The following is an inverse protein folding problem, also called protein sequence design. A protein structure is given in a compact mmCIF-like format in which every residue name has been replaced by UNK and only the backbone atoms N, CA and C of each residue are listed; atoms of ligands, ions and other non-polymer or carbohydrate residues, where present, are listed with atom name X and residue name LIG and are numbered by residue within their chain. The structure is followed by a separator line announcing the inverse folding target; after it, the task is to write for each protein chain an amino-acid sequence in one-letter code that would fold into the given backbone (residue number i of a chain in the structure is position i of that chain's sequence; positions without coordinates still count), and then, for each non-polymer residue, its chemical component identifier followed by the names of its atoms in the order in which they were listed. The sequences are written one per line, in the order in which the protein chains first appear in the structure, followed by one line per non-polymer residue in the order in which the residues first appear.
data_IF_915274546358
#
_entry.id   IF_915274546358
#
_cell.length_a   1.000
_cell.length_b   1.000
_cell.length_c   1.000
_cell.angle_alpha   90.00
_cell.angle_beta   90.00
_cell.angle_gamma   90.00
#
_symmetry.space_group_name_H-M   'P 1'
#
loop_
_entity.id
_entity.type
_entity.pdbx_description
1 polymer ?
#
# COMPACT_ATOMS: atom_id res chain seq x y z
N UNK A 1 18.10 6.43 40.92
CA UNK A 1 19.76 6.02 40.39
C UNK A 1 20.10 6.52 39.07
N UNK A 2 20.93 7.36 39.26
CA UNK A 2 21.63 8.27 37.77
C UNK A 2 22.76 7.79 37.11
N UNK A 3 22.51 7.13 36.56
CA UNK A 3 23.60 6.95 35.17
C UNK A 3 23.56 7.74 33.68
N UNK A 4 24.37 8.35 33.56
CA UNK A 4 24.55 8.89 32.49
C UNK A 4 26.05 8.83 32.93
N UNK A 5 26.81 8.77 31.40
CA UNK A 5 27.20 9.01 30.77
C UNK A 5 28.16 8.53 29.52
N UNK A 6 28.57 8.55 28.31
CA UNK A 6 29.07 10.14 27.73
C UNK A 6 28.99 10.02 26.08
N UNK A 7 28.91 11.50 25.54
CA UNK A 7 29.23 11.83 24.02
C UNK A 7 30.85 11.32 23.64
N UNK A 8 30.96 10.66 22.52
CA UNK A 8 32.42 10.60 21.72
C UNK A 8 31.88 10.80 20.16
N UNK A 9 31.91 12.01 19.47
CA UNK A 9 32.46 12.54 18.67
C UNK A 9 33.55 11.63 17.77
N UNK A 10 33.16 11.81 16.63
CA UNK A 10 34.32 11.15 15.57
C UNK A 10 34.41 11.70 14.67
N UNK A 11 35.26 13.05 14.31
CA UNK A 11 34.91 13.67 13.37
C UNK A 11 36.13 12.89 12.10
N UNK A 12 35.45 12.41 11.10
CA UNK A 12 35.94 11.89 9.98
C UNK A 12 35.68 12.43 9.00
N UNK A 13 36.82 13.63 8.43
CA UNK A 13 36.74 14.31 6.82
C UNK A 13 37.88 13.57 5.89
N UNK A 14 37.28 13.18 5.05
CA UNK A 14 37.94 12.30 3.79
C UNK A 14 37.19 13.40 2.87
N UNK A 15 38.20 14.33 2.24
CA UNK A 15 37.49 15.13 1.20
C UNK A 15 38.81 14.45 -0.06
N UNK A 16 37.68 13.83 -1.06
CA UNK A 16 38.70 13.49 -2.36
C UNK A 16 38.21 14.09 -3.73
N UNK A 17 38.77 14.92 -3.87
CA UNK A 17 39.07 16.13 -5.08
C UNK A 17 39.11 15.48 -7.02
N UNK A 18 37.88 15.90 -7.12
CA UNK A 18 37.77 15.92 -8.68
C UNK A 18 38.59 15.03 -9.53
N UNK A 19 37.89 14.04 -10.73
CA UNK A 19 38.45 14.20 -12.01
C UNK A 19 37.27 14.75 -13.10
N UNK A 20 37.70 15.97 -13.45
CA UNK A 20 37.09 16.84 -14.85
C UNK A 20 37.23 15.91 -16.07
N UNK A 21 36.83 15.99 -16.96
CA UNK A 21 37.07 15.63 -18.29
C UNK A 21 36.10 14.91 -19.27
N UNK A 22 35.08 15.47 -20.33
CA UNK A 22 34.91 16.20 -20.91
C UNK A 22 34.49 15.75 -22.01
N UNK A 23 33.74 16.49 -22.82
CA UNK A 23 33.32 16.17 -24.38
C UNK A 23 31.56 15.38 -24.41
N UNK A 24 31.07 16.25 -25.45
CA UNK A 24 30.93 16.89 -26.62
C UNK A 24 29.43 17.43 -26.78
N UNK A 25 29.35 19.01 -26.66
CA UNK A 25 27.82 19.58 -27.29
C UNK A 25 27.45 18.84 -28.39
N UNK A 26 26.37 18.76 -28.84
CA UNK A 26 25.50 18.75 -30.58
C UNK A 26 24.88 19.82 -30.42
N UNK A 27 24.98 20.50 -30.59
CA UNK A 27 24.04 21.97 -31.16
C UNK A 27 23.88 21.55 -32.25
N UNK A 28 22.52 21.04 -32.97
CA UNK A 28 22.44 21.76 -34.48
C UNK A 28 20.87 22.85 -34.10
N UNK A 29 21.38 23.83 -34.80
CA UNK A 29 20.55 24.88 -35.08
C UNK A 29 19.99 24.14 -36.32
N UNK A 30 18.67 24.20 -36.53
CA UNK A 30 18.78 25.95 -37.59
C UNK A 30 16.52 25.19 -38.01
N UNK A 31 16.29 26.83 -38.02
CA UNK A 31 15.12 27.46 -39.34
C UNK A 31 13.72 27.32 -39.02
N UNK A 32 13.35 28.51 -39.05
CA UNK A 32 11.76 28.83 -38.56
C UNK A 32 10.96 29.17 -39.58
N UNK A 33 9.66 28.94 -39.25
CA UNK A 33 8.71 29.84 -39.50
C UNK A 33 7.68 29.42 -41.27
N UNK A 34 7.06 29.29 -41.90
CA UNK A 34 5.57 30.04 -41.49
C UNK A 34 4.50 29.48 -41.93
N UNK A 35 2.95 29.79 -41.47
CA UNK A 35 1.69 29.31 -41.81
C UNK A 35 1.44 28.18 -42.45
N UNK A 36 0.35 27.40 -42.40
CA UNK A 36 -1.04 26.37 -42.97
C UNK A 36 -1.90 26.07 -41.92
N UNK A 37 -2.84 26.67 -42.50
CA UNK A 37 -4.21 26.77 -41.93
C UNK A 37 -4.41 24.89 -42.68
N UNK A 38 -4.97 23.94 -42.42
CA UNK A 38 -5.40 22.65 -42.44
C UNK A 38 -7.18 22.23 -41.73
N UNK A 39 -8.13 22.83 -42.31
CA UNK A 39 -9.45 22.33 -42.29
C UNK A 39 -9.76 21.03 -41.45
N UNK A 40 -10.46 21.55 -40.47
CA UNK A 40 -11.34 20.69 -39.25
C UNK A 40 -11.93 19.83 -40.29
N UNK A 41 -11.74 18.71 -39.54
CA UNK A 41 -12.42 17.52 -40.63
C UNK A 41 -13.32 17.15 -39.52
N UNK A 42 -14.67 16.88 -39.24
CA UNK A 42 -15.41 16.55 -38.20
C UNK A 42 -15.98 14.73 -38.62
N UNK A 43 -14.95 14.22 -37.68
CA UNK A 43 -15.43 12.65 -37.68
C UNK A 43 -17.02 12.68 -37.42
N UNK A 44 -17.71 11.62 -38.28
CA UNK A 44 -18.88 11.40 -37.45
C UNK A 44 -18.85 10.68 -36.54
N UNK A 45 -19.58 10.99 -35.69
CA UNK A 45 -20.14 10.33 -34.31
C UNK A 45 -20.84 9.14 -34.22
N UNK A 46 -19.94 8.42 -33.64
CA UNK A 46 -20.48 7.04 -33.49
C UNK A 46 -22.16 6.65 -33.06
N UNK A 47 -22.75 6.40 -33.95
CA UNK A 47 -24.37 5.63 -33.77
C UNK A 47 -24.57 5.21 -32.18
N UNK A 48 -25.41 6.06 -31.84
CA UNK A 48 -25.48 5.33 -29.84
C UNK A 48 -26.47 4.16 -30.40
N UNK A 49 -25.89 3.20 -29.27
CA UNK A 49 -26.25 1.85 -29.87
C UNK A 49 -27.99 1.91 -28.86
N UNK A 50 -29.06 1.13 -29.95
CA UNK A 50 -30.43 1.34 -29.34
C UNK A 50 -30.79 0.88 -28.09
N UNK A 51 -31.75 1.36 -27.31
CA UNK A 51 -32.02 0.59 -25.78
C UNK A 51 -32.41 -0.48 -26.28
N UNK A 52 -31.66 -1.36 -25.41
CA UNK A 52 -32.01 -3.05 -24.95
C UNK A 52 -32.99 -2.90 -24.67
N UNK A 53 -34.16 -4.18 -25.04
CA UNK A 53 -35.31 -4.31 -24.48
C UNK A 53 -35.06 -5.01 -23.17
N UNK A 54 -35.90 -4.43 -22.17
CA UNK A 54 -35.19 -5.17 -20.62
C UNK A 54 -36.27 -6.71 -20.78
N UNK A 55 -35.49 -7.69 -20.52
CA UNK A 55 -36.23 -8.93 -19.99
C UNK A 55 -37.00 -8.91 -18.97
N UNK A 56 -38.06 -9.85 -19.01
CA UNK A 56 -39.54 -9.90 -18.06
C UNK A 56 -39.01 -10.34 -17.30
N UNK A 57 -38.91 -9.96 -15.63
CA UNK A 57 -39.10 -10.42 -14.57
C UNK A 57 -39.58 -11.92 -14.34
N UNK A 58 -38.51 -13.13 -13.96
CA UNK A 58 -38.85 -14.38 -13.44
C UNK A 58 -38.61 -14.80 -12.03
N UNK A 59 -40.43 -15.48 -11.78
CA UNK A 59 -40.77 -15.83 -10.39
C UNK A 59 -40.01 -16.38 -9.55
N UNK A 60 -39.15 -15.90 -8.17
CA UNK A 60 -38.32 -16.23 -7.79
C UNK A 60 -39.25 -17.21 -6.68
N UNK A 61 -38.39 -18.24 -6.62
CA UNK A 61 -38.61 -20.01 -5.66
C UNK A 61 -38.03 -19.46 -4.44
N UNK A 62 -38.74 -19.76 -3.39
CA UNK A 62 -38.90 -19.50 -1.88
C UNK A 62 -37.63 -20.26 -1.69
N UNK A 63 -36.72 -19.84 -0.36
CA UNK A 63 -35.85 -19.74 0.05
C UNK A 63 -35.38 -20.79 0.91
N UNK A 64 -35.07 -21.87 0.42
CA UNK A 64 -34.69 -23.08 1.60
C UNK A 64 -33.73 -22.90 2.38
N UNK A 65 -34.16 -22.58 3.38
CA UNK A 65 -33.37 -22.78 4.65
C UNK A 65 -32.49 -23.86 4.61
N UNK A 66 -30.96 -23.23 4.22
CA UNK A 66 -29.78 -24.41 4.47
C UNK A 66 -29.61 -24.92 6.33
N UNK A 67 -29.10 -25.93 6.83
CA UNK A 67 -28.97 -26.46 7.92
C UNK A 67 -27.62 -25.81 8.25
N UNK A 68 -27.63 -24.84 9.52
CA UNK A 68 -26.21 -24.45 10.43
C UNK A 68 -25.07 -25.16 10.32
N UNK A 69 -24.07 -25.08 9.60
CA UNK A 69 -22.79 -25.64 9.47
C UNK A 69 -22.26 -26.17 11.16
N UNK A 70 -22.27 -27.24 11.77
CA UNK A 70 -21.68 -27.26 12.88
C UNK A 70 -20.73 -26.46 13.58
N UNK A 71 -20.81 -25.64 14.28
CA UNK A 71 -19.61 -24.53 14.59
C UNK A 71 -18.27 -25.64 14.59
N UNK A 72 -17.49 -25.54 14.26
CA UNK A 72 -15.90 -26.47 14.16
C UNK A 72 -15.20 -25.48 15.39
N UNK A 73 -15.41 -25.80 16.71
CA UNK A 73 -14.51 -25.26 17.59
C UNK A 73 -13.20 -25.62 17.60
N UNK A 74 -12.86 -24.25 16.62
CA UNK A 74 -11.44 -24.33 16.62
C UNK A 74 -10.97 -24.41 18.13
N UNK A 75 -9.78 -25.20 18.49
CA UNK A 75 -9.07 -24.95 19.62
C UNK A 75 -7.82 -24.05 19.23
N UNK A 76 -8.24 -22.88 19.60
CA UNK A 76 -7.30 -21.90 19.20
C UNK A 76 -6.30 -22.41 19.54
N UNK A 77 -5.05 -22.52 18.75
CA UNK A 77 -3.45 -22.77 19.59
C UNK A 77 -2.82 -20.96 19.75
N UNK A 78 -2.88 -20.86 21.09
CA UNK A 78 -2.01 -19.44 21.55
C UNK A 78 -1.36 -19.36 20.42
N UNK A 79 -2.38 -18.07 19.84
CA UNK A 79 -1.81 -17.07 19.40
C UNK A 79 -0.15 -16.29 19.44
N UNK A 80 0.92 -16.48 18.84
CA UNK A 80 1.72 -15.78 19.22
C UNK A 80 2.07 -14.52 19.39
N UNK A 81 2.30 -13.57 20.86
CA UNK A 81 2.07 -12.48 20.79
C UNK A 81 3.27 -11.68 20.67
N UNK A 82 3.40 -10.49 20.20
CA UNK A 82 4.23 -9.96 19.90
C UNK A 82 4.10 -8.76 20.65
N UNK A 83 5.24 -8.71 21.69
CA UNK A 83 5.39 -7.36 22.21
C UNK A 83 6.31 -6.31 22.06
N UNK A 84 6.58 -5.31 22.98
CA UNK A 84 7.76 -4.38 22.20
C UNK A 84 9.15 -5.15 22.38
N UNK A 85 9.65 -4.44 21.06
CA UNK A 85 11.66 -4.80 20.61
C UNK A 85 11.15 -6.64 20.56
N UNK A 86 9.97 -6.71 20.03
CA UNK A 86 10.18 -8.05 19.26
C UNK A 86 9.95 -8.22 17.82
N UNK A 87 10.32 -9.51 16.85
CA UNK A 87 10.03 -9.36 15.71
C UNK A 87 9.92 -10.71 14.87
N UNK A 88 8.99 -10.38 14.25
CA UNK A 88 8.50 -11.68 13.58
C UNK A 88 8.51 -11.86 12.20
N UNK A 89 9.07 -12.58 11.61
CA UNK A 89 9.45 -12.70 10.53
C UNK A 89 8.68 -13.67 9.11
N UNK A 90 7.99 -13.43 8.45
CA UNK A 90 6.79 -14.06 7.84
C UNK A 90 7.82 -14.98 6.88
N UNK A 91 8.29 -15.83 6.44
CA UNK A 91 8.86 -16.56 5.24
C UNK A 91 7.72 -17.53 4.69
N UNK A 92 7.08 -18.40 4.89
CA UNK A 92 6.20 -19.20 4.29
C UNK A 92 4.93 -19.16 3.48
N UNK A 93 5.01 -19.57 2.08
CA UNK A 93 4.06 -18.69 0.97
C UNK A 93 2.83 -19.66 1.04
N UNK A 94 2.37 -18.55 0.82
CA UNK A 94 1.02 -19.34 0.33
C UNK A 94 0.01 -19.96 1.57
N UNK A 95 0.06 -19.28 2.89
CA UNK A 95 -0.34 -19.70 4.01
C UNK A 95 -1.19 -18.42 4.48
N UNK A 96 -2.13 -18.98 5.79
CA UNK A 96 -3.10 -18.47 6.63
C UNK A 96 -1.98 -17.57 7.72
N UNK A 97 -1.91 -16.87 8.10
CA UNK A 97 -1.26 -16.02 9.40
C UNK A 97 -2.19 -15.37 10.12
N UNK A 98 -2.47 -15.99 11.68
CA UNK A 98 -2.70 -14.52 12.16
C UNK A 98 -1.20 -14.36 13.62
N UNK A 99 -1.51 -13.43 13.80
CA UNK A 99 -0.83 -12.69 15.22
C UNK A 99 -1.44 -11.79 15.87
N UNK A 100 -1.26 -11.91 16.97
CA UNK A 100 -1.42 -10.67 18.20
C UNK A 100 -0.20 -9.91 18.31
N UNK A 101 -0.65 -8.45 18.47
CA UNK A 101 0.58 -7.40 19.01
C UNK A 101 -0.21 -6.95 20.45
N UNK A 102 0.68 -6.78 21.50
CA UNK A 102 0.50 -6.16 22.95
C UNK A 102 1.22 -4.81 22.92
N UNK A 103 0.77 -3.78 22.64
CA UNK A 103 1.82 -2.65 22.51
C UNK A 103 2.87 -2.23 21.62
N UNK A 104 3.34 -3.13 20.63
CA UNK A 104 3.95 -3.03 20.10
C UNK A 104 4.33 -4.54 18.95
N UNK A 105 6.09 -4.57 18.79
CA UNK A 105 6.51 -5.46 17.93
C UNK A 105 6.80 -5.55 16.32
N UNK A 106 7.34 -5.93 15.85
CA UNK A 106 7.34 -5.40 14.42
C UNK A 106 7.34 -6.78 13.90
N UNK A 107 6.48 -6.56 12.50
CA UNK A 107 6.08 -7.86 11.86
C UNK A 107 6.69 -7.59 10.26
N UNK A 108 7.53 -8.24 9.89
CA UNK A 108 8.02 -8.56 8.34
C UNK A 108 7.64 -9.38 7.85
N UNK A 109 6.86 -9.18 6.35
CA UNK A 109 6.33 -10.05 5.61
C UNK A 109 7.09 -10.11 4.28
N UNK A 110 7.73 -11.29 4.18
CA UNK A 110 8.71 -11.75 3.48
C UNK A 110 8.04 -12.40 2.01
N UNK A 111 7.07 -13.23 2.92
CA UNK A 111 6.80 -14.71 1.94
C UNK A 111 5.45 -13.82 0.99
N UNK A 112 4.97 -13.98 -0.45
CA UNK A 112 4.31 -13.87 -1.38
C UNK A 112 2.99 -14.70 -1.06
N UNK A 113 2.11 -13.66 -1.46
CA UNK A 113 0.79 -14.53 -1.84
C UNK A 113 0.04 -15.02 -0.33
N UNK A 114 0.61 -14.08 0.74
CA UNK A 114 -0.45 -14.84 2.22
C UNK A 114 -1.26 -14.25 2.60
N UNK A 115 -2.10 -14.70 3.30
CA UNK A 115 -3.08 -13.92 3.93
C UNK A 115 -2.28 -13.76 5.66
N UNK A 116 -2.47 -12.37 6.15
CA UNK A 116 -1.92 -11.78 7.24
C UNK A 116 -3.00 -11.00 8.26
N UNK A 117 -3.28 -11.70 9.05
CA UNK A 117 -4.07 -10.97 10.22
C UNK A 117 -3.98 -11.00 11.48
N UNK A 118 -3.49 -9.65 11.47
CA UNK A 118 -2.85 -8.96 12.96
C UNK A 118 -4.40 -8.03 13.94
N UNK A 119 -4.17 -8.51 15.09
CA UNK A 119 -5.32 -8.09 16.22
C UNK A 119 -4.02 -7.47 17.16
N UNK A 120 -5.12 -6.37 18.08
CA UNK A 120 -4.19 -5.17 18.80
C UNK A 120 -3.29 -4.43 18.35
N UNK A 121 -2.25 -3.79 18.70
CA UNK A 121 -1.58 -2.71 18.10
C UNK A 121 0.06 -3.06 18.58
N UNK A 122 0.30 -2.95 16.71
CA UNK A 122 1.90 -3.39 16.73
C UNK A 122 2.45 -2.32 16.60
N UNK A 123 3.95 -1.92 16.32
CA UNK A 123 4.72 -1.04 16.28
C UNK A 123 4.82 -1.06 14.90
N UNK A 124 4.88 -2.20 14.07
CA UNK A 124 5.14 -1.52 12.90
C UNK A 124 4.99 -2.68 11.82
N UNK A 125 4.62 -2.80 10.94
CA UNK A 125 4.66 -4.02 9.72
C UNK A 125 5.53 -3.29 8.39
N UNK A 126 6.04 -3.93 7.80
CA UNK A 126 7.21 -3.96 6.62
C UNK A 126 6.42 -5.65 5.70
N UNK A 127 5.91 -4.23 4.58
CA UNK A 127 5.01 -6.06 3.45
C UNK A 127 6.29 -5.82 2.23
N UNK A 128 7.13 -6.33 2.25
CA UNK A 128 8.20 -6.53 1.39
C UNK A 128 7.92 -7.81 0.17
N UNK A 129 6.42 -8.68 0.76
CA UNK A 129 6.17 -9.26 -0.26
C UNK A 129 5.41 -8.39 -1.91
N UNK A 130 5.33 -9.59 -2.50
CA UNK A 130 4.14 -9.44 -3.74
C UNK A 130 2.91 -10.05 -3.25
N UNK A 131 1.38 -9.37 -3.90
CA UNK A 131 0.62 -10.21 -3.92
C UNK A 131 -0.12 -10.80 -2.34
N UNK A 132 0.59 -9.98 -1.70
CA UNK A 132 0.15 -10.74 0.31
C UNK A 132 -1.44 -9.28 0.46
N UNK A 133 -2.26 -10.01 1.25
CA UNK A 133 -3.29 -9.67 1.57
C UNK A 133 -3.13 -9.25 3.26
N UNK A 134 -3.31 -8.19 4.12
CA UNK A 134 -3.29 -8.05 5.28
C UNK A 134 -3.87 -7.18 5.78
N UNK A 135 -4.51 -7.71 7.03
CA UNK A 135 -5.86 -6.99 7.74
C UNK A 135 -5.13 -6.63 9.43
N UNK A 136 -5.05 -5.48 9.64
CA UNK A 136 -4.87 -4.81 11.09
C UNK A 136 -5.22 -4.57 11.86
N UNK A 137 -5.70 -4.39 13.15
CA UNK A 137 -6.84 -3.34 13.87
C UNK A 137 -6.08 -2.23 13.87
N UNK A 138 -4.71 -2.19 14.87
CA UNK A 138 -3.93 -1.34 15.08
C UNK A 138 -2.70 -1.25 14.59
N UNK A 139 -1.54 -0.15 14.34
CA UNK A 139 -0.57 0.03 13.99
C UNK A 139 0.43 1.79 13.65
N UNK A 140 1.81 1.76 14.31
CA UNK A 140 2.11 2.61 13.93
C UNK A 140 2.40 2.98 12.73
N UNK A 141 3.20 2.20 12.29
CA UNK A 141 3.59 2.43 10.53
C UNK A 141 3.84 1.25 10.17
N UNK A 142 2.80 1.00 8.89
CA UNK A 142 2.90 0.37 7.52
C UNK A 142 3.34 0.79 6.63
N UNK A 143 4.48 -0.16 6.05
CA UNK A 143 5.57 0.03 5.25
C UNK A 143 5.28 -0.89 4.20
N UNK A 144 5.00 -0.28 2.89
CA UNK A 144 4.41 -1.46 1.75
C UNK A 144 5.95 -0.98 0.37
N UNK A 145 6.24 -1.84 0.16
CA UNK A 145 7.70 -1.96 -0.47
C UNK A 145 7.22 -2.93 -1.35
N UNK A 146 6.78 -4.13 -1.51
CA UNK A 146 5.79 -5.14 -2.69
C UNK A 146 4.86 -4.78 -3.27
N UNK A 147 4.81 -4.85 -4.59
CA UNK A 147 3.84 -4.93 -5.46
C UNK A 147 2.51 -5.40 -5.31
N UNK A 148 1.41 -5.30 -5.49
CA UNK A 148 0.14 -6.11 -6.14
C UNK A 148 0.16 -6.25 -4.34
N UNK A 149 0.00 -5.36 -3.20
CA UNK A 149 -0.48 -5.62 -2.14
C UNK A 149 -1.72 -5.14 -1.89
N UNK A 150 -2.61 -6.00 -1.08
CA UNK A 150 -3.99 -5.28 -0.36
C UNK A 150 -4.16 -5.13 0.90
N UNK A 151 -3.46 -4.23 1.66
CA UNK A 151 -3.83 -3.54 3.25
C UNK A 151 -4.96 -3.14 3.24
N UNK A 152 -6.17 -3.31 4.78
CA UNK A 152 -6.55 -3.29 5.54
C UNK A 152 -6.48 -2.98 6.58
N UNK A 153 -6.38 -1.95 7.43
CA UNK A 153 -6.11 -1.04 8.89
C UNK A 153 -7.07 -0.25 9.34
N UNK A 154 -7.71 -0.55 10.09
CA UNK A 154 -8.85 0.01 11.51
C UNK A 154 -7.90 1.56 11.54
N UNK A 155 -7.08 1.36 12.22
CA UNK A 155 -6.08 2.49 12.26
C UNK A 155 -4.47 2.48 12.18
N UNK A 156 -4.12 3.56 10.94
CA UNK A 156 -2.56 3.80 11.06
C UNK A 156 -2.10 4.86 11.73
N UNK A 157 -0.85 5.10 12.67
CA UNK A 157 -0.21 6.69 12.85
C UNK A 157 0.04 6.73 11.29
N UNK A 158 1.07 6.07 10.45
CA UNK A 158 1.61 6.34 9.17
C UNK A 158 0.98 5.23 8.35
N UNK A 159 1.03 5.26 7.37
CA UNK A 159 1.24 4.52 6.00
C UNK A 159 1.95 4.69 4.73
N UNK A 160 3.31 4.44 4.45
CA UNK A 160 3.62 4.07 3.15
C UNK A 160 3.75 3.31 2.01
N UNK A 161 3.79 3.98 1.05
CA UNK A 161 4.04 2.84 -0.13
C UNK A 161 4.88 3.27 -0.98
N UNK A 162 6.34 2.61 -0.79
CA UNK A 162 7.24 2.68 -1.95
C UNK A 162 6.90 1.66 -3.19
N UNK A 163 6.11 0.36 -2.96
CA UNK A 163 5.80 -0.60 -3.74
C UNK A 163 4.32 -0.14 -5.15
N UNK A 164 4.53 -0.81 -5.99
CA UNK A 164 3.51 -0.42 -7.28
C UNK A 164 1.95 -1.00 -6.87
N UNK A 165 1.35 -0.54 -6.95
CA UNK A 165 -0.37 -1.25 -7.55
C UNK A 165 -0.81 -1.51 -6.89
N UNK A 166 -0.42 -0.88 -5.29
CA UNK A 166 -1.06 -1.36 -4.11
C UNK A 166 -2.52 -0.58 -3.98
N UNK A 167 -3.21 -1.66 -3.30
CA UNK A 167 -4.74 -1.24 -2.33
C UNK A 167 -4.34 -1.13 -1.48
N UNK A 168 -4.58 0.39 -0.94
CA UNK A 168 -4.54 0.58 0.49
C UNK A 168 -5.72 0.97 1.63
N UNK A 169 -6.35 0.46 2.27
CA UNK A 169 -7.70 0.80 3.00
C UNK A 169 -7.40 1.43 4.31
N UNK A 170 -7.24 2.40 5.44
CA UNK A 170 -7.24 2.92 6.35
C UNK A 170 -8.85 3.64 6.55
N UNK A 171 -9.65 2.82 8.27
CA UNK A 171 -9.98 3.70 8.38
C UNK A 171 -9.82 4.92 9.44
N UNK A 172 -9.01 4.74 10.13
CA UNK A 172 -8.18 6.29 9.95
C UNK A 172 -6.56 6.26 9.81
N UNK A 173 -6.21 7.15 9.79
CA UNK A 173 -5.19 7.58 9.40
C UNK A 173 -3.85 8.97 9.40
N UNK A 174 -2.79 9.00 10.09
CA UNK A 174 -2.55 10.24 10.50
C UNK A 174 -1.65 10.85 9.37
N UNK A 175 -0.79 9.86 8.44
CA UNK A 175 0.02 10.02 7.81
C UNK A 175 -0.19 9.21 6.27
N UNK A 176 0.27 10.04 5.10
CA UNK A 176 0.18 8.79 4.15
C UNK A 176 1.34 9.55 3.00
N UNK A 177 2.41 8.35 2.98
CA UNK A 177 3.66 8.99 2.35
C UNK A 177 3.22 7.71 0.79
N UNK A 178 3.29 8.20 -0.56
CA UNK A 178 3.22 7.78 -1.58
C UNK A 178 4.47 7.63 -2.55
N UNK A 179 5.24 6.94 -2.64
CA UNK A 179 6.67 7.31 -3.31
C UNK A 179 6.36 6.25 -4.56
N UNK A 180 5.63 4.92 -4.83
CA UNK A 180 5.36 4.21 -5.88
C UNK A 180 4.46 4.15 -6.58
N UNK A 181 4.21 3.77 -6.96
CA UNK A 181 3.12 4.05 -8.79
C UNK A 181 1.96 3.28 -8.68
N UNK A 182 0.53 3.65 -9.05
CA UNK A 182 -0.20 2.98 -9.48
C UNK A 182 -1.18 2.73 -8.23
N UNK A 183 -0.69 3.44 -6.85
CA UNK A 183 -1.25 3.01 -5.61
C UNK A 183 -2.56 3.43 -5.05
N UNK A 184 -3.64 2.85 -5.26
CA UNK A 184 -4.79 3.15 -4.49
C UNK A 184 -5.09 3.51 -2.99
N UNK A 185 -5.45 4.12 -2.68
CA UNK A 185 -5.70 4.43 -1.37
C UNK A 185 -6.65 5.32 -0.90
N UNK A 186 -7.45 4.50 -0.19
CA UNK A 186 -9.14 4.90 0.54
C UNK A 186 -8.87 5.37 2.11
N UNK A 187 -8.99 6.53 2.65
CA UNK A 187 -8.96 6.77 4.15
C UNK A 187 -10.57 6.99 4.70
N UNK A 188 -10.86 6.32 5.33
CA UNK A 188 -12.10 7.51 6.32
C UNK A 188 -12.12 8.34 7.29
N UNK A 189 -11.90 7.92 8.72
CA UNK A 189 -11.91 9.26 9.20
C UNK A 189 -10.48 9.77 9.75
N UNK A 190 -10.25 11.15 9.73
CA UNK A 190 -9.19 11.88 10.58
C UNK A 190 -8.77 13.15 9.32
N UNK A 191 -7.72 13.62 9.12
CA UNK A 191 -7.14 14.55 8.51
C UNK A 191 -5.59 14.45 7.97
N UNK A 192 -5.51 13.65 7.71
CA UNK A 192 -4.15 12.99 7.22
C UNK A 192 -2.96 13.81 6.52
N UNK A 193 -1.59 13.91 6.85
CA UNK A 193 -0.71 14.46 6.71
C UNK A 193 -0.30 13.96 4.74
N UNK A 194 -0.67 14.26 3.14
CA UNK A 194 -0.55 13.39 2.56
C UNK A 194 0.74 13.84 2.03
N UNK A 195 1.88 13.31 1.43
CA UNK A 195 2.94 13.42 0.69
C UNK A 195 3.12 12.63 -0.32
N UNK A 196 2.93 12.72 -1.47
CA UNK A 196 2.58 11.59 -2.66
C UNK A 196 4.04 12.49 -3.86
N UNK A 197 5.00 11.73 -3.98
CA UNK A 197 6.40 11.74 -4.72
C UNK A 197 6.15 11.18 -5.71
N UNK A 198 5.11 9.85 -5.81
CA UNK A 198 5.16 9.00 -6.72
C UNK A 198 4.22 9.54 -8.13
N UNK A 199 3.70 8.38 -8.79
CA UNK A 199 3.12 8.64 -10.10
C UNK A 199 1.99 7.41 -10.22
N UNK A 200 0.95 8.59 -10.94
CA UNK A 200 -0.33 7.07 -10.75
C UNK A 200 -1.08 7.20 -9.55
N UNK A 201 -0.60 7.48 -8.73
CA UNK A 201 -1.53 7.29 -7.55
C UNK A 201 -2.52 7.81 -7.37
N UNK A 202 -3.54 7.20 -6.84
CA UNK A 202 -5.17 8.02 -6.20
C UNK A 202 -5.10 7.95 -4.89
N UNK A 203 -5.75 8.69 -4.39
CA UNK A 203 -5.62 9.06 -3.17
C UNK A 203 -7.63 9.60 -2.80
N UNK A 204 -8.33 8.97 -1.93
CA UNK A 204 -9.89 9.23 -2.17
C UNK A 204 -10.02 8.74 -0.10
N UNK A 205 -11.28 10.01 0.13
CA UNK A 205 -11.63 10.10 1.09
C UNK A 205 -12.79 9.45 1.45
N UNK A 206 -13.39 7.99 2.23
CA UNK A 206 -14.87 8.00 2.11
C UNK A 206 -15.71 8.68 2.88
#
# INVERSE_FOLDING_TARGET
MKYQPALRTVVGLAAVVLLMSGCTANATTDTATPIGSAVQGSAPAPAAPAPAEAPAAVDVPAAVEAPDPPAASSTALAQPVLAPGRERKLTLADADVELVCDGGGKIQVLANGITLTVTGHCQEIDILSSGTTVRAESVNEIDVDGPRNTVTVEKAAGLRAEGSNNTLHADEVGKIVLEGQGNQVTFGAGNPQIDDEGSGNNISAK
#
